data_IF_029613256502
#
_entry.id   IF_029613256502
#
_cell.length_a   1.000
_cell.length_b   1.000
_cell.length_c   1.000
_cell.angle_alpha   90.00
_cell.angle_beta   90.00
_cell.angle_gamma   90.00
#
_symmetry.space_group_name_H-M   'P 1'
#
loop_
_entity.id
_entity.type
_entity.pdbx_description
1 polymer ?
#
# COMPACT_ATOMS: atom_id res chain seq x y z
N UNK A 1 10.81 2.23 -1.98
CA UNK A 1 11.47 2.47 -2.97
C UNK A 1 13.12 3.02 -2.97
N UNK A 2 13.30 3.60 -1.83
CA UNK A 2 14.69 4.40 -1.47
C UNK A 2 15.30 3.03 -1.01
N UNK A 3 15.60 2.31 -0.83
CA UNK A 3 15.99 0.71 -0.53
C UNK A 3 16.68 0.68 -1.48
N UNK A 4 16.35 0.76 -3.23
CA UNK A 4 17.25 0.52 -4.32
C UNK A 4 18.28 1.69 -4.55
N UNK A 5 17.65 2.37 -3.91
CA UNK A 5 19.02 3.68 -4.48
C UNK A 5 20.22 3.75 -2.82
N UNK A 6 19.97 2.39 -2.54
CA UNK A 6 21.08 2.63 -1.23
C UNK A 6 22.27 1.56 -1.79
N UNK A 7 21.83 0.78 -3.26
CA UNK A 7 22.54 -0.48 -4.09
C UNK A 7 22.63 0.16 -5.80
N UNK A 8 21.93 0.84 -5.97
CA UNK A 8 22.25 1.46 -7.34
C UNK A 8 21.55 2.86 -7.37
N UNK A 9 22.88 3.53 -8.28
CA UNK A 9 23.31 4.97 -8.51
C UNK A 9 22.34 6.01 -9.36
N UNK A 10 20.99 4.94 -10.65
CA UNK A 10 20.65 5.55 -11.15
C UNK A 10 19.18 6.04 -10.78
N UNK A 11 18.80 5.64 -9.63
CA UNK A 11 17.29 6.25 -9.24
C UNK A 11 17.39 7.84 -9.25
N UNK A 12 16.18 8.11 -10.36
CA UNK A 12 16.09 9.31 -10.54
C UNK A 12 15.16 9.69 -9.61
N UNK A 13 15.65 10.56 -8.43
CA UNK A 13 15.09 11.25 -7.04
C UNK A 13 14.60 12.03 -7.19
N UNK A 14 14.27 13.07 -9.23
CA UNK A 14 13.17 13.50 -9.67
C UNK A 14 12.01 13.20 -9.42
N UNK A 15 12.17 12.07 -10.13
CA UNK A 15 11.20 11.23 -10.82
C UNK A 15 10.39 10.55 -9.51
N UNK A 16 11.10 10.52 -8.31
CA UNK A 16 10.58 9.79 -6.72
C UNK A 16 10.34 11.16 -6.26
N UNK A 17 10.64 11.97 -5.98
CA UNK A 17 9.80 13.37 -5.85
C UNK A 17 8.89 13.32 -6.32
N UNK A 18 8.19 13.48 -7.47
CA UNK A 18 7.30 14.02 -8.35
C UNK A 18 6.27 12.38 -8.05
N UNK A 19 6.86 11.34 -7.88
CA UNK A 19 5.61 10.61 -7.65
C UNK A 19 4.90 10.56 -6.13
N UNK A 20 6.13 10.89 -5.13
CA UNK A 20 5.59 11.27 -4.02
C UNK A 20 4.64 12.34 -3.75
N UNK A 21 4.93 13.73 -4.49
CA UNK A 21 3.84 14.73 -5.05
C UNK A 21 2.46 14.46 -5.32
N UNK A 22 2.91 13.86 -6.20
CA UNK A 22 1.56 13.11 -6.84
C UNK A 22 0.27 12.76 -5.74
N UNK A 23 1.22 11.15 -5.00
CA UNK A 23 0.78 10.46 -4.32
C UNK A 23 0.10 11.14 -2.96
N UNK A 24 1.03 12.06 -2.23
CA UNK A 24 0.62 13.29 -1.64
C UNK A 24 -0.97 13.95 -1.68
N UNK A 25 -1.01 14.46 -3.62
CA UNK A 25 -1.91 15.34 -3.64
C UNK A 25 -3.63 14.44 -3.80
N UNK A 26 -3.46 13.26 -3.65
CA UNK A 26 -4.43 11.99 -3.54
C UNK A 26 -5.23 11.76 -2.54
N UNK A 27 -4.59 12.06 -0.96
CA UNK A 27 -4.93 12.68 0.10
C UNK A 27 -6.06 13.39 0.20
N UNK A 28 -7.39 12.53 0.95
CA UNK A 28 -8.18 13.38 1.59
C UNK A 28 -8.07 13.78 2.15
N UNK A 29 -9.43 14.73 2.49
CA UNK A 29 -9.19 15.94 3.71
C UNK A 29 -9.63 15.21 4.72
N UNK A 30 -9.95 14.18 5.00
CA UNK A 30 -10.66 12.92 5.86
C UNK A 30 -8.88 12.40 6.61
N UNK A 31 -7.86 12.29 5.71
CA UNK A 31 -6.85 11.51 5.76
C UNK A 31 -6.40 10.33 4.94
N UNK A 32 -7.37 9.55 4.68
CA UNK A 32 -7.71 8.43 3.39
C UNK A 32 -7.29 8.95 2.32
N UNK A 33 -6.72 7.18 1.83
CA UNK A 33 -6.55 7.24 0.77
C UNK A 33 -7.57 6.66 0.01
N UNK A 34 -8.09 6.95 -1.46
CA UNK A 34 -8.56 5.85 -2.08
C UNK A 34 -7.81 5.53 -3.26
N UNK A 35 -8.90 4.28 -3.84
CA UNK A 35 -8.11 4.02 -5.06
C UNK A 35 -8.95 4.30 -6.59
N UNK A 36 -8.39 5.02 -7.01
CA UNK A 36 -9.16 6.49 -8.13
C UNK A 36 -8.64 5.41 -9.38
N UNK A 37 -10.02 3.82 -9.55
CA UNK A 37 -10.03 3.00 -10.39
C UNK A 37 -11.78 3.30 -11.05
N UNK A 38 -11.71 3.59 -12.22
CA UNK A 38 -13.41 3.84 -12.76
C UNK A 38 -13.21 2.77 -13.59
N UNK A 39 -11.86 1.91 -13.58
CA UNK A 39 -12.26 0.52 -14.39
C UNK A 39 -12.46 -0.90 -13.08
N UNK A 40 -13.76 -0.67 -12.83
CA UNK A 40 -14.33 -1.94 -12.13
C UNK A 40 -15.56 -2.20 -12.76
N UNK A 41 -15.87 -2.42 -14.12
CA UNK A 41 -17.29 -2.69 -14.07
C UNK A 41 -17.81 -4.30 -13.20
N UNK A 42 -18.80 -4.01 -13.02
CA UNK A 42 -19.42 -5.56 -12.27
C UNK A 42 -19.26 -6.31 -10.69
N UNK A 43 -19.91 -5.24 -10.13
CA UNK A 43 -20.14 -6.28 -9.23
C UNK A 43 -19.41 -7.61 -7.91
N UNK A 44 -18.17 -6.65 -7.16
CA UNK A 44 -17.41 -7.17 -6.22
C UNK A 44 -17.16 -5.99 -5.13
N UNK A 45 -17.42 -5.85 -3.87
CA UNK A 45 -17.16 -4.71 -2.93
C UNK A 45 -15.73 -4.88 -2.75
N UNK A 46 -15.09 -3.77 -4.31
CA UNK A 46 -13.71 -3.39 -4.37
C UNK A 46 -13.55 -2.07 -3.73
N UNK A 47 -12.85 -2.42 -2.69
CA UNK A 47 -12.86 -1.56 -1.46
C UNK A 47 -12.99 -2.26 0.02
N UNK A 48 -11.77 -2.49 0.40
CA UNK A 48 -11.55 -2.84 1.78
C UNK A 48 -12.50 -1.90 2.91
N UNK A 49 -13.57 -2.04 3.67
CA UNK A 49 -14.55 -1.61 4.70
C UNK A 49 -13.29 -0.36 5.07
N UNK A 50 -13.72 1.06 4.41
CA UNK A 50 -12.89 2.13 4.52
C UNK A 50 -11.64 2.49 4.20
N UNK A 51 -11.51 1.67 3.14
CA UNK A 51 -9.67 2.29 2.26
C UNK A 51 -8.83 1.81 3.69
N UNK A 52 -8.60 1.50 4.56
CA UNK A 52 -7.95 1.68 5.44
C UNK A 52 -6.53 0.43 5.24
N UNK A 53 -6.50 -0.54 4.42
CA UNK A 53 -5.35 -1.29 4.33
C UNK A 53 -4.15 0.18 3.28
N UNK A 54 -4.92 0.74 2.04
CA UNK A 54 -4.40 1.42 1.10
C UNK A 54 -3.68 2.47 1.91
N UNK A 55 -5.10 3.07 2.72
CA UNK A 55 -4.27 4.38 3.78
C UNK A 55 -2.88 4.35 4.14
N UNK A 56 -2.65 2.62 4.97
CA UNK A 56 -1.99 2.32 5.75
C UNK A 56 -0.68 1.89 4.76
N UNK A 57 -0.73 1.36 3.54
CA UNK A 57 0.09 0.96 3.04
C UNK A 57 0.96 2.39 2.31
N UNK A 58 0.25 3.35 1.55
CA UNK A 58 0.82 4.58 1.68
C UNK A 58 1.64 4.98 2.69
N UNK A 59 0.95 5.18 3.95
CA UNK A 59 1.83 5.67 5.20
C UNK A 59 3.19 5.03 5.36
N UNK A 60 3.14 3.78 5.41
CA UNK A 60 4.69 2.92 5.29
C UNK A 60 5.69 3.25 4.37
N UNK A 61 4.59 3.90 3.49
CA UNK A 61 5.57 3.85 1.45
C UNK A 61 6.65 5.70 2.19
N UNK A 62 5.74 6.20 2.60
CA UNK A 62 6.19 7.43 3.17
C UNK A 62 7.22 7.42 4.54
N UNK A 63 7.03 6.76 5.29
CA UNK A 63 7.43 6.73 6.95
C UNK A 63 8.93 5.66 6.30
N UNK A 64 8.92 5.03 5.40
CA UNK A 64 9.69 4.20 5.23
C UNK A 64 11.42 4.52 4.52
N UNK A 65 11.01 6.37 3.87
CA UNK A 65 11.55 6.82 3.11
C UNK A 65 11.96 8.21 3.87
N UNK A 66 12.79 8.45 4.75
CA UNK A 66 13.03 9.81 5.46
C UNK A 66 13.12 11.16 4.56
N UNK A 67 13.58 10.78 3.43
CA UNK A 67 13.25 12.13 2.79
C UNK A 67 11.45 12.27 2.03
N UNK A 68 10.98 11.43 2.17
CA UNK A 68 9.30 11.35 1.73
C UNK A 68 8.74 11.93 2.77
N UNK A 69 8.83 11.70 4.40
CA UNK A 69 8.40 11.63 5.60
C UNK A 69 8.75 13.12 5.61
N UNK A 70 9.83 13.49 5.84
CA UNK A 70 10.11 14.95 6.16
C UNK A 70 9.12 15.91 5.19
N UNK A 71 9.22 15.57 4.17
CA UNK A 71 8.66 16.60 2.61
C UNK A 71 6.71 16.43 2.82
N UNK A 72 6.50 15.20 3.43
CA UNK A 72 5.36 15.17 3.56
C UNK A 72 4.76 15.03 5.03
N UNK A 73 5.50 15.42 6.54
CA UNK A 73 4.86 14.92 7.43
C UNK A 73 4.08 15.81 7.79
N UNK A 74 3.10 16.54 7.07
CA UNK A 74 1.95 16.76 7.28
C UNK A 74 0.62 15.76 6.60
N UNK A 75 0.80 15.33 5.84
CA UNK A 75 -0.07 13.80 5.19
C UNK A 75 0.26 13.31 6.01
N UNK A 76 1.29 12.76 5.84
CA UNK A 76 1.53 11.65 7.25
C UNK A 76 0.70 11.85 8.67
N UNK A 77 0.74 13.12 9.04
CA UNK A 77 0.35 12.75 10.67
C UNK A 77 -1.14 12.74 10.17
N UNK A 78 -1.81 13.58 8.98
CA UNK A 78 -3.32 13.38 8.76
C UNK A 78 -3.94 11.93 8.44
N UNK A 79 -2.87 11.12 7.80
CA UNK A 79 -3.47 9.76 7.44
C UNK A 79 -3.43 8.97 8.50
N UNK A 80 -2.33 8.84 9.93
CA UNK A 80 -1.95 8.48 11.09
C UNK A 80 -3.30 8.55 11.57
N UNK A 81 -3.58 10.70 11.85
CA UNK A 81 -4.98 10.13 12.82
C UNK A 81 -6.04 9.45 12.10
N UNK A 82 -6.23 9.56 10.72
CA UNK A 82 -7.37 9.04 9.77
C UNK A 82 -7.62 7.36 10.66
N UNK A 83 -6.45 6.61 10.47
CA UNK A 83 -6.26 5.16 10.32
C UNK A 83 -6.39 5.14 12.18
N UNK A 84 -5.84 5.89 13.14
CA UNK A 84 -5.94 5.73 14.75
C UNK A 84 -7.83 6.10 14.91
N UNK A 85 -8.05 6.23 14.38
CA UNK A 85 -9.70 6.56 14.27
C UNK A 85 -10.77 5.43 13.91
N UNK A 86 -9.92 4.86 13.04
CA UNK A 86 -10.51 3.73 12.14
C UNK A 86 -10.27 2.38 13.07
N UNK A 87 -9.21 2.50 13.80
CA UNK A 87 -8.40 0.85 14.33
C UNK A 87 -9.55 0.02 15.10
N UNK A 88 -10.64 0.63 15.90
CA UNK A 88 -11.37 -0.14 16.66
C UNK A 88 -12.62 -0.63 15.01
N UNK A 89 -13.02 0.06 14.37
CA UNK A 89 -13.92 -0.63 13.65
C UNK A 89 -13.40 -2.01 12.76
N UNK A 90 -11.81 -1.59 12.49
CA UNK A 90 -11.43 -2.50 11.19
C UNK A 90 -11.56 -4.25 12.12
N UNK A 91 -12.45 -5.30 11.38
CA UNK A 91 -12.51 -6.45 11.47
C UNK A 91 -11.58 -7.14 11.34
N UNK A 92 -11.18 -7.08 10.00
CA UNK A 92 -10.75 -7.67 8.84
C UNK A 92 -9.14 -7.85 9.85
N UNK A 93 -8.26 -8.53 9.50
CA UNK A 93 -6.53 -9.21 10.19
C UNK A 93 -6.38 -8.21 9.09
N UNK A 94 -6.48 -8.53 8.14
CA UNK A 94 -5.34 -8.38 7.24
C UNK A 94 -5.16 -6.87 6.89
N UNK A 95 -6.19 -6.01 6.85
CA UNK A 95 -6.13 -4.78 7.07
C UNK A 95 -5.34 -4.18 8.31
N UNK A 96 -5.96 -5.26 9.25
CA UNK A 96 -5.81 -4.43 10.95
C UNK A 96 -4.02 -4.60 10.83
N UNK A 97 -3.50 -5.62 10.72
CA UNK A 97 -1.96 -5.32 10.49
C UNK A 97 -1.17 -4.83 9.35
N UNK A 98 -1.71 -4.40 8.72
CA UNK A 98 -1.55 -3.34 7.80
C UNK A 98 -0.70 -1.81 8.77
N UNK A 99 -2.38 -1.49 9.04
CA UNK A 99 -2.94 -0.47 10.18
C UNK A 99 -1.73 -0.21 11.18
N UNK A 100 -1.91 -1.76 11.86
CA UNK A 100 -1.18 -1.74 12.80
C UNK A 100 0.64 -0.98 12.79
N UNK A 101 1.44 -2.09 11.26
CA UNK A 101 2.66 -1.73 11.01
C UNK A 101 2.79 -0.52 10.70
N UNK A 102 1.82 0.28 10.53
CA UNK A 102 1.86 2.17 9.82
C UNK A 102 1.86 2.32 11.13
N UNK A 103 0.99 2.25 12.69
CA UNK A 103 1.01 3.00 13.48
C UNK A 103 2.51 2.93 14.10
N UNK A 104 2.82 1.11 14.15
CA UNK A 104 4.36 0.99 15.09
C UNK A 104 5.33 1.87 14.31
N UNK A 105 5.60 2.21 12.77
CA UNK A 105 6.55 3.26 12.29
C UNK A 105 7.05 4.64 12.90
N UNK A 106 5.57 4.99 13.55
CA UNK A 106 5.59 6.30 13.91
C UNK A 106 5.61 6.47 15.07
N UNK A 107 6.24 7.74 15.33
CA UNK A 107 6.78 8.04 16.71
C UNK A 107 5.84 9.01 17.67
N UNK A 108 4.76 9.37 16.56
CA UNK A 108 3.77 10.07 17.58
C UNK A 108 2.63 9.21 18.28
N UNK A 109 2.57 8.25 18.03
CA UNK A 109 1.52 7.02 18.74
C UNK A 109 2.27 5.72 19.60
N UNK A 110 1.77 5.92 20.81
CA UNK A 110 2.47 5.37 21.36
C UNK A 110 2.48 4.02 21.38
N UNK A 111 3.49 2.72 20.80
CA UNK A 111 3.55 1.66 20.16
C UNK A 111 2.98 0.14 21.29
N UNK A 112 2.57 0.98 22.74
CA UNK A 112 2.02 0.36 23.73
C UNK A 112 0.61 -0.51 23.54
N UNK A 113 0.18 -1.62 23.37
CA UNK A 113 -1.08 -2.17 23.30
C UNK A 113 -1.28 -2.02 21.81
N UNK A 114 -0.94 -1.18 20.89
CA UNK A 114 -1.30 -2.32 19.49
C UNK A 114 -1.15 -3.35 18.70
N UNK A 115 -0.01 -3.70 18.98
CA UNK A 115 0.50 -4.95 18.69
C UNK A 115 -0.35 -6.30 19.48
N UNK A 116 -1.03 -5.98 20.62
CA UNK A 116 -1.43 -6.44 21.92
C UNK A 116 -2.69 -6.72 21.21
N UNK A 117 -2.92 -5.84 20.84
CA UNK A 117 -4.67 -5.76 20.20
C UNK A 117 -4.94 -6.71 18.92
N UNK A 118 -3.38 -6.50 17.82
CA UNK A 118 -3.62 -7.10 16.81
C UNK A 118 -3.39 -8.67 16.87
N UNK A 119 -2.32 -8.94 18.19
CA UNK A 119 -2.58 -10.60 18.74
C UNK A 119 -3.85 -10.96 19.65
N UNK A 120 -4.60 -10.50 19.70
CA UNK A 120 -5.93 -10.62 20.55
C UNK A 120 -6.83 -11.53 19.06
N UNK A 121 -6.68 -11.08 18.41
CA UNK A 121 -7.89 -11.73 16.77
C UNK A 121 -6.45 -13.14 16.50
N UNK A 122 -5.16 -13.22 16.99
CA UNK A 122 -4.28 -14.17 16.33
C UNK A 122 -5.76 -15.87 16.42
N UNK A 123 -5.35 -16.99 16.01
CA UNK A 123 -5.69 -17.95 16.04
C UNK A 123 -4.56 -19.06 17.01
N UNK A 124 -4.76 -19.72 17.44
CA UNK A 124 -3.92 -20.60 17.84
C UNK A 124 -3.93 -22.16 18.01
N UNK A 125 -3.43 -23.03 17.03
CA UNK A 125 -3.20 -23.99 16.59
C UNK A 125 -2.35 -25.17 17.15
N UNK A 126 -2.85 -26.39 16.69
CA UNK A 126 -1.47 -27.67 17.62
C UNK A 126 -0.96 -27.47 18.99
N UNK A 127 -1.70 -27.15 19.90
CA UNK A 127 -1.85 -27.17 21.20
C UNK A 127 -0.82 -25.64 21.37
N UNK A 128 -0.63 -24.66 20.90
CA UNK A 128 -0.05 -23.96 20.77
C UNK A 128 1.38 -23.64 20.33
N UNK A 129 1.73 -24.56 19.66
CA UNK A 129 3.17 -24.52 18.74
C UNK A 129 2.55 -23.80 17.27
N UNK A 130 1.56 -22.84 16.65
CA UNK A 130 1.21 -22.68 15.98
C UNK A 130 0.45 -21.44 15.84
N UNK A 131 0.57 -20.11 15.39
CA UNK A 131 -0.18 -18.73 15.88
C UNK A 131 -0.10 -17.91 14.23
N UNK A 132 -1.55 -18.00 13.88
CA UNK A 132 -1.74 -17.41 12.84
C UNK A 132 -3.26 -16.12 12.46
N UNK A 133 -3.22 -15.85 11.82
CA UNK A 133 -4.50 -14.66 11.29
C UNK A 133 -5.28 -15.18 9.93
N UNK A 134 -6.73 -15.55 10.39
CA UNK A 134 -7.67 -16.12 9.56
C UNK A 134 -7.73 -14.56 8.67
N UNK A 135 -7.71 -14.83 7.82
CA UNK A 135 -8.40 -13.45 6.75
C UNK A 135 -8.93 -14.18 5.53
N UNK A 136 -10.48 -12.89 5.76
CA UNK A 136 -10.91 -13.49 4.10
C UNK A 136 -10.07 -13.28 3.03
N UNK A 137 -9.83 -14.11 2.09
CA UNK A 137 -9.15 -13.76 0.91
C UNK A 137 -9.36 -13.19 0.03
N UNK A 138 -10.28 -12.24 -0.42
CA UNK A 138 -11.00 -11.17 -0.92
C UNK A 138 -10.05 -10.28 -1.67
N UNK A 139 -8.54 -10.72 -1.26
CA UNK A 139 -8.01 -9.90 -1.80
C UNK A 139 -7.14 -10.33 -2.83
N UNK A 140 -7.02 -12.24 -3.06
CA UNK A 140 -6.15 -12.32 -4.36
C UNK A 140 -7.75 -12.95 -4.93
N UNK A 141 -8.08 -11.78 -6.11
CA UNK A 141 -8.26 -12.37 -7.53
C UNK A 141 -6.97 -12.35 -8.41
N UNK A 142 -6.81 -13.48 -8.56
CA UNK A 142 -5.92 -13.56 -9.92
C UNK A 142 -5.97 -12.59 -10.45
N UNK A 143 -5.45 -11.59 -10.50
CA UNK A 143 -5.58 -10.64 -12.02
C UNK A 143 -4.82 -11.45 -12.52
N UNK A 144 -5.72 -11.75 -13.92
CA UNK A 144 -4.92 -12.49 -15.42
C UNK A 144 -4.49 -11.68 -15.77
N UNK A 145 -3.25 -11.52 -15.42
CA UNK A 145 -2.14 -10.65 -16.24
C UNK A 145 -2.31 -10.62 -17.55
N UNK A 146 -3.41 -9.97 -18.58
CA UNK A 146 -3.32 -9.99 -20.01
C UNK A 146 -2.27 -10.11 -20.41
N UNK A 147 -1.74 -11.48 -21.26
CA UNK A 147 -0.49 -11.43 -21.58
C UNK A 147 0.16 -10.30 -22.97
N UNK A 148 0.72 -9.36 -21.81
CA UNK A 148 1.47 -8.46 -22.29
C UNK A 148 2.24 -8.89 -23.58
N UNK A 149 2.53 -8.66 -24.44
CA UNK A 149 3.59 -8.73 -25.63
C UNK A 149 4.47 -7.55 -25.22
N UNK A 150 5.65 -8.27 -25.82
CA UNK A 150 7.15 -7.03 -25.79
C UNK A 150 6.47 -5.71 -26.71
N UNK A 151 5.61 -5.51 -27.51
CA UNK A 151 4.79 -5.36 -28.86
C UNK A 151 4.29 -4.10 -27.91
N UNK A 152 3.64 -4.35 -26.91
CA UNK A 152 2.95 -3.31 -25.86
C UNK A 152 3.65 -2.40 -25.12
N UNK A 153 5.18 -2.64 -24.86
CA UNK A 153 5.99 -2.21 -23.75
C UNK A 153 7.15 -1.54 -24.73
N UNK A 154 7.48 -1.89 -26.02
CA UNK A 154 8.16 -1.14 -26.19
C UNK A 154 7.79 -0.44 -27.78
N UNK A 155 9.12 0.79 -27.73
CA UNK A 155 9.26 2.22 -28.19
C UNK A 155 10.08 2.38 -29.28
N UNK A 156 9.56 2.69 -30.40
CA UNK A 156 10.54 3.09 -31.42
C UNK A 156 11.30 2.01 -32.25
N UNK A 157 12.77 2.27 -31.89
CA UNK A 157 13.82 1.48 -32.79
C UNK A 157 14.09 0.19 -31.77
N UNK A 158 13.58 0.13 -30.48
CA UNK A 158 13.32 -0.94 -29.11
C UNK A 158 12.85 -2.05 -29.49
N UNK A 159 11.93 -1.81 -30.62
CA UNK A 159 10.87 -2.87 -31.07
C UNK A 159 11.44 -4.68 -31.90
N UNK A 160 11.07 -5.42 -30.99
CA UNK A 160 11.57 -6.30 -32.32
C UNK A 160 10.70 -6.45 -33.73
N UNK A 161 11.08 -6.62 -34.56
CA UNK A 161 10.89 -6.82 -36.27
C UNK A 161 9.46 -7.28 -35.99
N UNK A 162 8.94 -8.32 -35.30
CA UNK A 162 7.71 -8.56 -35.26
C UNK A 162 6.56 -7.95 -34.68
N UNK A 163 6.86 -6.72 -34.09
CA UNK A 163 6.07 -5.75 -33.36
C UNK A 163 5.59 -4.78 -34.40
N UNK A 164 6.21 -4.35 -35.28
CA UNK A 164 6.18 -3.54 -36.41
C UNK A 164 5.27 -3.74 -37.51
N UNK A 165 4.49 -2.63 -37.55
CA UNK A 165 3.02 -3.22 -38.84
C UNK A 165 3.36 -3.35 -40.55
N UNK A 166 4.49 -3.62 -40.59
CA UNK A 166 5.07 -3.47 -41.76
C UNK A 166 6.29 -4.66 -42.26
N UNK A 167 6.20 -5.80 -41.06
CA UNK A 167 6.92 -6.86 -41.65
C UNK A 167 6.79 -8.16 -42.15
#
# INVERSE_FOLDING_TARGET
MQTASKYISEVNVTMLTQAFEWLASQQQRTGQFDENDAIVENDTPNGLPNGIALTSFVLISFMENENAYNAHSRVVARGLQYVAKQMDNVTDPYDRSIATYAMMLSTEYPNEGLLKRLFEKSTTSKNGSERYWVTDWRAIQEYEVDERSVCDICDGDDCPDECLPWA
#
